data_IF_679292611061
#
_entry.id   IF_679292611061
#
_cell.length_a   1.000
_cell.length_b   1.000
_cell.length_c   1.000
_cell.angle_alpha   90.00
_cell.angle_beta   90.00
_cell.angle_gamma   90.00
#
_symmetry.space_group_name_H-M   'P 1'
#
loop_
_entity.id
_entity.type
_entity.pdbx_description
1 polymer ?
#
# COMPACT_ATOMS: atom_id res chain seq x y z
N UNK A 1 19.50 25.30 20.63
CA UNK A 1 20.41 24.98 19.59
C UNK A 1 21.32 25.75 20.21
N UNK A 2 22.62 25.77 19.66
CA UNK A 2 24.08 26.55 19.84
C UNK A 2 24.01 27.64 18.77
N UNK A 3 25.16 28.73 19.21
CA UNK A 3 25.35 29.67 17.69
C UNK A 3 26.25 28.96 17.24
N UNK A 4 27.49 27.44 17.63
CA UNK A 4 28.01 26.87 16.69
C UNK A 4 27.12 26.28 15.76
N UNK A 5 26.22 25.92 15.92
CA UNK A 5 25.45 24.83 15.08
C UNK A 5 25.13 25.51 14.28
N UNK A 6 24.38 26.81 14.88
CA UNK A 6 23.41 27.60 13.63
C UNK A 6 24.51 28.32 12.83
N UNK A 7 25.94 28.65 12.97
CA UNK A 7 26.65 28.65 11.92
C UNK A 7 27.17 27.81 10.92
N UNK A 8 27.13 26.31 11.36
CA UNK A 8 27.28 25.41 10.10
C UNK A 8 26.03 24.87 9.67
N UNK A 9 24.71 25.46 10.36
CA UNK A 9 23.75 24.94 9.19
C UNK A 9 23.31 25.90 8.40
N UNK A 10 23.66 27.38 8.35
CA UNK A 10 23.78 28.58 7.69
C UNK A 10 24.70 28.48 6.43
N UNK A 11 25.82 27.38 7.16
CA UNK A 11 26.78 27.91 5.74
C UNK A 11 26.43 26.64 4.69
N UNK A 12 25.27 25.55 4.91
CA UNK A 12 24.89 24.77 4.25
C UNK A 12 24.49 25.18 2.86
N UNK A 13 23.68 26.84 3.21
CA UNK A 13 22.86 27.52 2.31
C UNK A 13 21.67 26.59 2.41
N UNK A 14 20.44 27.33 1.88
CA UNK A 14 19.10 26.63 1.45
C UNK A 14 18.89 25.74 0.94
N UNK A 15 17.84 24.93 1.31
CA UNK A 15 17.76 23.34 0.64
C UNK A 15 16.16 22.77 1.25
N UNK A 16 16.03 21.11 0.76
CA UNK A 16 15.13 21.07 1.06
C UNK A 16 14.34 20.85 2.46
N UNK A 17 15.05 21.08 3.19
CA UNK A 17 14.89 20.78 5.07
C UNK A 17 15.78 22.15 5.24
N UNK A 18 15.67 23.06 4.79
CA UNK A 18 16.47 24.15 5.22
C UNK A 18 16.30 25.71 4.33
N UNK A 19 15.62 26.90 5.10
CA UNK A 19 15.10 27.35 4.69
C UNK A 19 15.76 29.23 5.36
N UNK A 20 16.33 29.75 4.36
CA UNK A 20 16.42 31.56 5.15
C UNK A 20 15.66 32.43 5.19
N UNK A 21 14.95 33.02 5.70
CA UNK A 21 14.05 34.80 5.73
C UNK A 21 14.48 35.55 6.68
N UNK A 22 14.62 36.83 5.96
CA UNK A 22 15.56 37.84 6.40
C UNK A 22 14.97 38.43 8.01
N UNK A 23 13.45 38.47 7.68
CA UNK A 23 13.02 39.30 8.92
C UNK A 23 11.54 38.22 9.34
N UNK A 24 10.95 38.32 10.43
CA UNK A 24 9.74 38.06 10.88
C UNK A 24 8.49 39.21 9.87
N UNK A 25 9.48 40.39 8.99
CA UNK A 25 8.61 40.45 8.10
C UNK A 25 7.90 39.27 6.68
N UNK A 26 8.55 39.03 6.51
CA UNK A 26 8.43 36.99 5.76
C UNK A 26 7.86 36.28 6.02
N UNK A 27 6.89 36.89 7.46
CA UNK A 27 6.21 35.40 8.50
C UNK A 27 5.25 34.58 7.40
N UNK A 28 4.71 35.22 6.68
CA UNK A 28 3.74 34.25 5.76
C UNK A 28 4.27 33.52 5.26
N UNK A 29 5.33 33.71 4.42
CA UNK A 29 6.09 33.00 3.84
C UNK A 29 7.16 32.06 4.51
N UNK A 30 7.15 32.06 5.91
CA UNK A 30 8.04 31.19 6.54
C UNK A 30 7.00 29.78 7.02
N UNK A 31 5.56 30.69 7.11
CA UNK A 31 4.37 29.31 7.38
C UNK A 31 4.28 28.53 5.88
N UNK A 32 3.88 28.84 4.55
CA UNK A 32 3.81 28.47 3.56
C UNK A 32 5.00 27.47 3.30
N UNK A 33 5.99 27.39 3.96
CA UNK A 33 7.74 27.13 4.19
C UNK A 33 7.58 25.55 5.23
N UNK A 34 6.77 26.23 6.22
CA UNK A 34 6.21 25.76 7.22
C UNK A 34 5.42 24.45 6.44
N UNK A 35 4.48 24.54 6.06
CA UNK A 35 3.48 23.80 5.32
C UNK A 35 4.39 22.72 4.53
N UNK A 36 4.88 23.27 3.59
CA UNK A 36 5.84 22.59 2.64
C UNK A 36 6.48 21.76 2.97
N UNK A 37 7.29 21.60 4.39
CA UNK A 37 8.47 20.95 5.20
C UNK A 37 7.50 19.85 5.98
N UNK A 38 6.29 20.34 6.48
CA UNK A 38 4.92 19.76 7.10
C UNK A 38 4.90 18.25 6.39
N UNK A 39 4.18 18.81 5.49
CA UNK A 39 4.08 17.51 4.08
C UNK A 39 5.19 16.54 3.48
N UNK A 40 7.06 17.05 3.83
CA UNK A 40 8.02 16.59 3.53
C UNK A 40 8.22 16.03 4.70
N UNK A 41 9.66 16.01 4.74
CA UNK A 41 10.45 15.21 5.51
C UNK A 41 11.23 16.12 6.80
N UNK A 42 9.92 17.34 7.38
CA UNK A 42 10.18 18.29 7.91
C UNK A 42 11.41 19.03 7.82
N UNK A 43 12.12 20.50 8.51
CA UNK A 43 12.75 21.24 7.93
C UNK A 43 12.92 21.98 9.35
N UNK A 44 14.00 23.27 9.32
CA UNK A 44 14.11 24.38 10.04
C UNK A 44 14.06 25.55 9.08
N UNK A 45 13.41 26.52 9.51
CA UNK A 45 13.77 27.93 8.84
C UNK A 45 14.32 28.98 9.82
N UNK A 46 15.19 29.51 9.31
CA UNK A 46 16.02 29.90 10.21
C UNK A 46 15.41 31.68 9.78
N UNK A 47 15.19 32.42 10.89
CA UNK A 47 14.57 34.16 10.40
C UNK A 47 15.76 35.00 11.04
N UNK A 48 16.03 35.64 10.35
CA UNK A 48 17.10 36.76 10.32
C UNK A 48 18.00 36.21 9.65
N UNK A 49 18.38 35.22 8.99
CA UNK A 49 19.68 34.98 8.31
C UNK A 49 19.33 35.16 6.48
N UNK A 50 20.14 35.70 5.69
CA UNK A 50 20.17 36.25 4.47
C UNK A 50 20.50 35.60 3.82
N UNK A 51 20.12 35.29 2.80
CA UNK A 51 19.98 34.24 1.44
C UNK A 51 21.95 33.57 1.17
N UNK A 52 22.57 34.23 1.56
CA UNK A 52 24.03 33.78 1.28
C UNK A 52 24.58 33.63 3.18
N UNK A 53 23.67 33.04 3.60
CA UNK A 53 23.95 32.37 4.75
C UNK A 53 24.70 33.39 6.09
N UNK A 54 24.55 34.56 5.64
CA UNK A 54 25.05 35.35 6.88
C UNK A 54 23.98 35.63 8.05
N UNK A 55 24.33 35.37 9.26
CA UNK A 55 23.45 35.83 10.59
C UNK A 55 22.82 37.28 10.62
N UNK A 56 22.33 37.94 10.04
CA UNK A 56 21.99 39.39 10.61
C UNK A 56 21.39 39.81 11.68
N UNK A 57 20.41 38.53 11.91
CA UNK A 57 20.11 38.84 13.00
C UNK A 57 18.93 39.57 13.23
N UNK A 58 17.51 39.60 13.98
CA UNK A 58 16.01 40.44 14.27
C UNK A 58 16.10 41.08 15.43
N UNK A 59 15.56 42.03 16.03
CA UNK A 59 14.76 41.78 17.24
C UNK A 59 13.36 41.33 17.44
N UNK A 60 13.52 40.37 18.52
CA UNK A 60 12.45 39.87 18.53
C UNK A 60 12.04 40.73 20.19
N UNK A 61 10.81 40.84 20.17
CA UNK A 61 10.19 41.37 21.07
C UNK A 61 8.82 40.23 21.94
N UNK A 62 8.06 40.65 22.62
CA UNK A 62 7.06 39.89 23.20
C UNK A 62 5.81 39.70 22.43
N UNK A 63 5.45 40.70 21.22
CA UNK A 63 4.46 40.98 20.35
C UNK A 63 5.06 39.68 19.17
N UNK A 64 6.41 40.05 18.48
CA UNK A 64 6.64 39.35 18.00
C UNK A 64 6.33 38.02 17.72
N UNK A 65 6.66 37.11 19.06
CA UNK A 65 6.50 35.96 19.43
C UNK A 65 5.13 35.53 19.32
N UNK A 66 3.99 36.61 20.15
CA UNK A 66 2.81 36.25 20.09
C UNK A 66 2.47 35.94 18.71
N UNK A 67 2.97 37.25 17.71
CA UNK A 67 2.12 37.61 16.51
C UNK A 67 2.54 35.64 16.00
N UNK A 68 3.64 35.08 16.11
CA UNK A 68 4.22 33.79 15.20
C UNK A 68 3.01 32.78 16.38
N UNK A 69 3.12 32.86 17.05
CA UNK A 69 2.06 31.79 18.14
C UNK A 69 0.81 31.98 17.30
N UNK A 70 -0.05 32.87 16.90
CA UNK A 70 -1.37 33.27 16.54
C UNK A 70 -1.50 32.94 15.09
N UNK A 71 -0.28 32.96 14.48
CA UNK A 71 -0.11 32.23 13.00
C UNK A 71 0.24 31.52 13.02
N UNK A 72 0.81 30.39 13.92
CA UNK A 72 0.96 28.87 14.07
C UNK A 72 -0.66 28.26 14.19
N UNK A 73 -1.06 28.92 14.88
CA UNK A 73 -2.95 28.51 15.54
C UNK A 73 -3.76 27.84 14.41
N UNK A 74 -3.19 28.76 13.15
CA UNK A 74 -3.70 28.49 12.33
C UNK A 74 -3.66 27.10 11.03
N UNK A 75 -2.68 26.22 11.57
CA UNK A 75 -2.35 25.36 11.11
C UNK A 75 -3.78 24.59 11.44
N UNK A 76 -3.80 23.86 10.32
CA UNK A 76 -5.15 22.58 10.68
C UNK A 76 -4.48 21.05 10.07
N UNK A 77 -4.42 20.11 10.64
CA UNK A 77 -4.74 19.62 11.68
C UNK A 77 -3.10 20.85 12.33
N UNK A 78 -3.71 21.10 14.04
CA UNK A 78 -2.48 21.98 14.82
C UNK A 78 -1.17 21.23 14.74
N UNK A 79 -0.15 21.68 14.05
CA UNK A 79 1.00 20.92 14.28
C UNK A 79 2.15 21.58 15.39
N UNK A 80 2.84 21.15 16.49
CA UNK A 80 3.75 20.82 16.85
C UNK A 80 5.09 21.24 16.56
N UNK A 81 5.09 22.48 15.72
CA UNK A 81 6.54 23.57 15.50
C UNK A 81 7.01 23.94 16.78
N UNK A 82 8.39 23.93 17.08
CA UNK A 82 8.85 24.59 17.86
C UNK A 82 9.34 25.54 17.12
N UNK A 83 9.60 27.06 18.59
CA UNK A 83 9.88 27.77 18.02
C UNK A 83 10.70 28.69 18.84
N UNK A 84 12.33 28.53 18.79
CA UNK A 84 13.49 28.54 19.50
C UNK A 84 14.19 30.28 19.33
N UNK A 85 14.44 30.55 20.13
CA UNK A 85 15.80 31.90 20.05
C UNK A 85 16.89 31.95 20.06
N UNK A 86 17.81 32.01 19.51
CA UNK A 86 19.25 31.84 19.42
C UNK A 86 20.10 33.77 19.19
N UNK A 87 20.34 34.37 20.52
CA UNK A 87 20.98 35.23 20.62
C UNK A 87 22.73 35.62 19.71
N UNK A 88 22.34 36.34 19.35
CA UNK A 88 23.79 36.98 18.53
C UNK A 88 24.54 37.47 19.79
N UNK A 89 26.03 38.09 19.56
CA UNK A 89 26.95 38.70 19.98
C UNK A 89 26.58 40.91 19.92
N UNK A 90 25.56 40.64 18.93
CA UNK A 90 25.53 42.12 18.99
C UNK A 90 23.93 42.50 19.72
N UNK A 91 23.49 41.16 20.09
CA UNK A 91 22.19 41.60 20.99
C UNK A 91 21.17 41.56 19.99
N UNK A 92 21.24 41.24 18.73
CA UNK A 92 19.89 40.45 17.79
C UNK A 92 20.30 39.21 18.21
N UNK A 93 18.75 38.52 17.73
CA UNK A 93 18.13 37.26 17.80
C UNK A 93 17.95 36.63 16.44
N UNK A 94 18.12 35.17 16.48
CA UNK A 94 17.54 34.57 15.39
C UNK A 94 16.85 33.93 15.62
N UNK A 95 15.48 33.39 14.86
CA UNK A 95 14.30 32.56 15.50
C UNK A 95 14.88 31.39 14.41
N UNK A 96 14.42 30.21 15.18
CA UNK A 96 14.79 29.06 14.75
C UNK A 96 13.23 28.23 14.96
N UNK A 97 12.67 28.10 13.38
CA UNK A 97 11.29 27.17 13.91
C UNK A 97 11.28 25.83 13.26
N UNK A 98 11.43 24.67 14.01
CA UNK A 98 11.82 23.47 13.55
C UNK A 98 10.22 22.97 13.29
N UNK A 99 10.02 22.64 12.36
CA UNK A 99 8.86 21.94 11.70
C UNK A 99 8.74 20.64 11.37
N UNK A 100 8.35 19.41 12.38
CA UNK A 100 8.25 18.04 12.60
C UNK A 100 7.62 17.74 10.95
N UNK A 101 7.96 16.73 10.50
CA UNK A 101 7.51 16.27 9.56
C UNK A 101 5.89 15.59 9.76
N UNK A 102 4.86 16.11 8.95
CA UNK A 102 3.57 15.88 9.22
C UNK A 102 3.28 14.71 8.25
N UNK A 103 2.97 13.58 8.78
CA UNK A 103 2.58 12.44 7.89
C UNK A 103 2.94 12.24 6.26
N UNK A 104 4.14 11.57 6.24
CA UNK A 104 4.52 11.06 5.04
C UNK A 104 3.02 10.02 4.45
N UNK A 105 3.33 10.13 2.90
CA UNK A 105 2.68 9.53 1.99
C UNK A 105 2.14 8.27 2.42
N UNK A 106 0.73 7.84 2.02
CA UNK A 106 0.31 6.34 2.60
C UNK A 106 1.35 5.16 2.36
N UNK A 107 2.17 4.45 2.32
CA UNK A 107 3.21 3.58 1.73
C UNK A 107 2.53 2.55 1.58
N UNK A 108 2.80 1.73 0.53
CA UNK A 108 2.09 0.21 -0.07
C UNK A 108 3.65 -0.55 0.26
N UNK A 109 3.34 -1.53 0.80
CA UNK A 109 4.78 -2.19 1.07
C UNK A 109 4.08 -3.75 0.49
N UNK A 110 3.98 -4.28 -0.69
CA UNK A 110 3.63 -5.56 -1.17
C UNK A 110 4.64 -6.77 -1.23
N UNK A 111 4.50 -7.91 -0.47
CA UNK A 111 5.05 -8.82 -0.21
C UNK A 111 4.65 -10.26 -0.77
N UNK A 112 5.30 -11.18 -0.62
CA UNK A 112 4.41 -12.56 -1.45
C UNK A 112 3.43 -13.21 -0.52
N UNK A 113 3.59 -12.64 0.77
CA UNK A 113 2.90 -13.16 1.39
C UNK A 113 1.52 -12.41 2.62
N UNK A 114 2.29 -10.97 2.20
CA UNK A 114 1.26 -9.75 2.65
C UNK A 114 1.27 -8.90 2.41
N UNK A 115 0.77 -7.67 2.29
CA UNK A 115 0.61 -6.50 2.28
C UNK A 115 0.68 -5.85 2.90
N UNK A 116 1.56 -4.66 3.13
CA UNK A 116 1.78 -3.90 4.59
C UNK A 116 0.76 -2.54 4.20
N UNK A 117 0.44 -1.28 4.66
CA UNK A 117 -0.29 -0.23 4.79
C UNK A 117 0.37 0.29 5.57
N UNK A 118 1.40 1.12 5.14
CA UNK A 118 1.88 2.03 6.22
C UNK A 118 1.64 3.34 6.06
N UNK A 119 1.00 4.07 7.12
CA UNK A 119 0.84 5.52 7.40
C UNK A 119 1.74 5.90 8.28
N UNK A 120 1.97 7.25 7.64
CA UNK A 120 3.30 8.43 9.26
C UNK A 120 2.09 8.17 10.10
N UNK A 121 2.43 8.67 11.56
CA UNK A 121 1.95 8.88 12.32
C UNK A 121 1.42 7.39 13.49
N UNK A 122 1.21 8.05 14.44
CA UNK A 122 0.85 6.88 15.80
C UNK A 122 -0.80 7.00 15.61
N UNK A 123 -0.87 6.01 16.47
CA UNK A 123 -2.79 6.05 16.87
C UNK A 123 -3.13 7.19 18.03
N UNK A 124 -3.84 7.43 17.72
CA UNK A 124 -4.69 8.68 18.61
C UNK A 124 -4.41 8.50 19.93
N UNK A 125 -4.41 9.38 21.46
CA UNK A 125 -4.55 9.01 22.99
C UNK A 125 -5.42 8.33 22.98
N UNK A 126 -5.33 6.71 23.70
CA UNK A 126 -5.99 6.09 24.17
C UNK A 126 -6.51 4.94 23.50
N UNK A 127 -5.77 4.77 22.02
CA UNK A 127 -6.47 3.92 21.27
C UNK A 127 -5.04 3.00 20.89
N UNK A 128 -5.17 2.12 21.73
CA UNK A 128 -4.20 1.08 20.97
C UNK A 128 -3.96 0.00 20.19
N UNK A 129 -3.44 -0.29 19.71
CA UNK A 129 -3.66 -1.40 18.51
C UNK A 129 -4.50 -2.63 18.72
N UNK A 130 -4.58 -3.44 19.62
CA UNK A 130 -5.18 -4.12 20.31
C UNK A 130 -6.85 -4.04 20.21
N UNK A 131 -7.14 -2.45 20.39
CA UNK A 131 -8.28 -2.00 20.53
C UNK A 131 -9.02 -2.12 19.35
N UNK A 132 -7.95 -1.75 18.17
CA UNK A 132 -8.67 -1.38 16.73
C UNK A 132 -9.58 -2.83 16.24
N UNK A 133 -9.19 -4.16 16.88
CA UNK A 133 -9.65 -5.22 16.73
C UNK A 133 -11.12 -5.14 17.59
N UNK A 134 -11.32 -4.84 18.28
CA UNK A 134 -12.57 -5.02 19.34
C UNK A 134 -13.57 -3.68 19.08
N UNK A 135 -14.41 -3.09 20.04
CA UNK A 135 -15.45 -2.39 19.71
C UNK A 135 -14.48 -0.87 20.59
N UNK A 136 -14.26 0.13 19.73
CA UNK A 136 -13.65 1.19 20.88
C UNK A 136 -14.55 2.19 20.56
N UNK A 137 -13.97 3.43 20.99
CA UNK A 137 -14.55 5.27 21.02
C UNK A 137 -14.00 5.65 19.40
N UNK A 138 -14.42 6.20 18.66
CA UNK A 138 -14.00 6.78 17.63
C UNK A 138 -13.13 8.41 17.76
N UNK A 139 -11.84 8.19 17.94
CA UNK A 139 -11.17 9.34 18.26
C UNK A 139 -10.19 10.10 16.95
N UNK A 140 -10.79 10.91 16.31
CA UNK A 140 -10.46 11.58 15.56
C UNK A 140 -9.55 12.31 15.50
N UNK A 141 -7.96 12.26 15.02
CA UNK A 141 -6.87 12.98 14.86
C UNK A 141 -7.00 14.47 14.14
N UNK A 142 -7.89 14.68 13.21
CA UNK A 142 -8.63 15.85 12.53
C UNK A 142 -10.05 15.63 12.63
N UNK A 143 -10.65 16.62 13.38
CA UNK A 143 -12.32 16.34 13.41
C UNK A 143 -13.13 16.95 12.03
N UNK A 144 -12.07 17.97 11.28
CA UNK A 144 -13.14 18.64 10.20
C UNK A 144 -12.78 17.60 9.32
N UNK A 145 -11.68 17.05 8.72
CA UNK A 145 -11.24 16.13 7.91
C UNK A 145 -12.66 14.88 7.81
N UNK A 146 -12.41 14.31 9.11
CA UNK A 146 -13.44 13.85 9.54
C UNK A 146 -14.78 13.80 9.21
N UNK A 147 -15.46 15.53 9.45
CA UNK A 147 -16.58 15.83 9.28
C UNK A 147 -17.10 15.95 7.86
N UNK A 148 -15.95 16.62 6.85
CA UNK A 148 -16.54 16.12 5.31
C UNK A 148 -16.42 15.41 4.86
N UNK A 149 -15.84 13.63 5.19
CA UNK A 149 -15.98 12.69 5.00
C UNK A 149 -17.13 11.86 5.57
N UNK A 150 -17.51 12.12 6.62
CA UNK A 150 -19.21 11.93 6.91
C UNK A 150 -20.23 12.28 6.54
N UNK A 151 -20.25 13.62 6.18
CA UNK A 151 -20.76 14.64 5.03
C UNK A 151 -21.19 13.84 3.95
N UNK A 152 -19.84 13.58 3.22
CA UNK A 152 -19.58 13.08 1.86
C UNK A 152 -20.63 11.60 2.05
N UNK A 153 -20.75 10.61 3.32
CA UNK A 153 -21.12 9.84 2.92
C UNK A 153 -20.38 8.47 3.15
N UNK A 154 -19.01 9.67 2.97
CA UNK A 154 -17.46 8.01 2.73
C UNK A 154 -16.75 7.20 4.09
N UNK A 155 -17.39 8.04 5.50
CA UNK A 155 -16.83 7.32 6.73
C UNK A 155 -18.46 7.67 7.52
N UNK A 156 -18.43 6.45 8.49
CA UNK A 156 -19.21 6.55 9.66
C UNK A 156 -18.74 7.52 10.90
N UNK A 157 -19.72 7.73 12.14
CA UNK A 157 -18.90 8.54 13.08
C UNK A 157 -18.71 7.30 13.97
N UNK A 158 -19.09 6.38 14.02
CA UNK A 158 -18.80 4.97 15.05
C UNK A 158 -17.62 4.34 15.78
N UNK A 159 -16.69 4.80 14.71
CA UNK A 159 -15.35 3.63 15.03
C UNK A 159 -15.32 2.30 15.02
N UNK A 160 -16.46 1.67 13.54
CA UNK A 160 -16.58 0.79 13.61
C UNK A 160 -15.91 0.04 12.11
N UNK A 161 -14.78 1.12 11.46
CA UNK A 161 -14.87 0.81 9.92
C UNK A 161 -13.36 -0.71 10.12
N UNK A 162 -12.56 -0.53 11.02
CA UNK A 162 -11.40 -1.62 11.53
C UNK A 162 -12.61 -2.79 11.75
N UNK A 163 -13.33 -2.90 12.80
CA UNK A 163 -14.24 -4.19 12.99
C UNK A 163 -14.62 -4.41 11.08
N UNK A 164 -15.31 -3.70 10.63
CA UNK A 164 -15.53 -3.85 9.31
C UNK A 164 -15.03 -4.78 8.47
N UNK A 165 -14.05 -4.31 8.28
CA UNK A 165 -12.80 -4.83 7.70
C UNK A 165 -12.48 -6.17 8.03
N UNK A 166 -11.95 -6.11 9.14
CA UNK A 166 -11.83 -7.75 10.19
C UNK A 166 -13.31 -8.64 9.42
N UNK A 167 -14.38 -8.18 9.57
CA UNK A 167 -15.47 -9.22 9.09
C UNK A 167 -15.44 -9.58 7.86
N UNK A 168 -15.37 -8.29 7.16
CA UNK A 168 -14.96 -8.84 5.83
C UNK A 168 -14.19 -9.65 5.00
N UNK A 169 -12.53 -9.64 6.03
CA UNK A 169 -11.82 -10.37 5.86
C UNK A 169 -12.28 -12.51 5.93
N UNK A 170 -12.84 -12.03 7.25
CA UNK A 170 -13.31 -13.52 7.55
C UNK A 170 -14.36 -13.98 6.61
N UNK A 171 -15.05 -13.00 6.18
CA UNK A 171 -16.12 -13.47 5.44
C UNK A 171 -15.74 -14.53 3.87
N UNK A 172 -14.68 -13.57 3.44
CA UNK A 172 -13.79 -14.43 2.28
C UNK A 172 -12.87 -15.45 2.84
N UNK A 173 -12.87 -15.64 3.90
CA UNK A 173 -11.70 -16.60 4.25
C UNK A 173 -10.07 -16.40 4.35
N UNK A 174 -10.08 -15.15 4.36
CA UNK A 174 -9.00 -14.38 5.01
C UNK A 174 -8.25 -14.17 6.29
N UNK A 175 -7.21 -14.19 6.73
CA UNK A 175 -7.28 -13.67 7.73
C UNK A 175 -7.08 -12.22 8.53
N UNK A 176 -7.66 -12.02 9.53
CA UNK A 176 -8.23 -10.59 9.89
C UNK A 176 -6.90 -10.08 9.87
N UNK A 177 -6.84 -8.47 9.22
CA UNK A 177 -5.16 -8.01 9.62
C UNK A 177 -4.88 -7.86 10.91
N UNK A 178 -3.56 -7.86 10.93
CA UNK A 178 -2.80 -6.74 12.15
C UNK A 178 -2.85 -5.21 12.64
N UNK A 179 -2.47 -5.02 13.44
CA UNK A 179 -2.80 -3.56 13.51
C UNK A 179 -1.05 -3.07 14.15
N UNK A 180 -0.20 -2.78 13.53
CA UNK A 180 0.90 -2.41 14.85
C UNK A 180 1.52 -0.81 15.00
N UNK A 181 2.04 -0.47 16.05
CA UNK A 181 2.93 0.69 15.73
C UNK A 181 4.47 0.41 15.71
N UNK A 182 4.87 0.81 14.52
CA UNK A 182 6.27 0.84 14.21
C UNK A 182 6.80 1.95 14.28
N UNK A 183 7.93 2.68 15.13
CA UNK A 183 8.81 3.51 15.00
C UNK A 183 7.93 5.00 14.81
N UNK A 184 7.01 5.12 15.33
CA UNK A 184 5.88 6.01 15.44
C UNK A 184 4.91 6.43 13.97
N UNK A 185 4.40 5.08 13.05
CA UNK A 185 4.25 4.57 11.85
C UNK A 185 2.90 3.53 12.82
N UNK A 186 1.80 4.04 12.31
CA UNK A 186 0.46 2.74 12.05
C UNK A 186 0.80 2.33 10.85
N UNK A 187 0.95 0.96 10.87
CA UNK A 187 1.37 -0.21 10.27
C UNK A 187 -0.24 -1.27 10.36
N UNK A 188 -0.68 -1.61 8.77
CA UNK A 188 -1.74 -2.45 8.64
C UNK A 188 -1.79 -3.76 8.07
N UNK A 189 -1.56 -4.60 8.78
CA UNK A 189 -0.75 -6.07 7.65
C UNK A 189 -1.77 -7.38 7.50
N UNK A 190 -2.28 -6.92 6.21
CA UNK A 190 -2.55 -7.76 5.42
C UNK A 190 -2.23 -9.02 4.63
N UNK A 191 -2.62 -9.99 5.52
CA UNK A 191 -1.76 -11.19 5.27
C UNK A 191 -2.70 -12.26 3.83
N UNK A 192 -2.01 -12.11 2.89
CA UNK A 192 -3.10 -12.48 2.00
C UNK A 192 -1.57 -14.10 1.71
N UNK A 193 -2.52 -15.03 2.26
CA UNK A 193 -1.72 -16.18 1.32
C UNK A 193 -2.30 -16.14 -0.56
N UNK A 194 -1.01 -15.20 -1.36
CA UNK A 194 -1.11 -15.25 -2.46
C UNK A 194 -0.99 -17.12 -2.82
N UNK A 195 -2.28 -17.20 -3.01
CA UNK A 195 -2.67 -18.19 -4.23
C UNK A 195 -2.14 -17.17 -5.39
N UNK A 196 -0.93 -17.58 -6.08
CA UNK A 196 -0.69 -17.38 -7.28
C UNK A 196 -2.03 -18.32 -8.02
N UNK A 197 -3.03 -17.89 -8.33
CA UNK A 197 -3.02 -18.67 -9.76
C UNK A 197 -2.25 -19.11 -10.81
N UNK A 198 -0.76 -19.60 -9.79
CA UNK A 198 -0.49 -20.76 -11.35
C UNK A 198 -1.00 -22.05 -11.26
N UNK A 199 -0.93 -22.37 -12.48
CA UNK A 199 -2.50 -23.73 -12.47
C UNK A 199 -0.38 -24.32 -12.33
N UNK A 200 -0.64 -25.68 -11.87
CA UNK A 200 0.20 -26.25 -10.73
C UNK A 200 1.71 -26.43 -11.71
N UNK A 201 2.28 -25.86 -11.59
CA UNK A 201 4.15 -25.97 -12.04
C UNK A 201 4.82 -26.83 -11.07
N UNK A 202 4.79 -27.94 -10.63
CA UNK A 202 5.78 -28.67 -9.83
C UNK A 202 6.99 -28.70 -10.70
N UNK A 203 8.51 -28.09 -10.14
CA UNK A 203 9.29 -29.13 -9.94
C UNK A 203 9.92 -30.25 -9.01
N UNK A 204 9.99 -31.21 -9.54
CA UNK A 204 9.55 -32.44 -9.16
C UNK A 204 11.16 -33.09 -8.03
N UNK A 205 10.47 -32.61 -6.66
CA UNK A 205 11.22 -33.93 -5.73
C UNK A 205 10.40 -35.33 -5.90
N UNK A 206 10.90 -35.83 -5.53
CA UNK A 206 11.24 -37.76 -5.72
C UNK A 206 10.07 -38.41 -4.68
N UNK A 207 9.13 -38.80 -5.04
CA UNK A 207 8.78 -40.13 -4.67
C UNK A 207 8.01 -40.10 -2.61
N UNK A 208 7.01 -41.13 -2.58
CA UNK A 208 6.13 -41.93 -3.78
C UNK A 208 4.48 -42.09 -3.04
N UNK A 209 4.04 -42.17 -3.88
CA UNK A 209 2.28 -42.91 -3.81
C UNK A 209 1.17 -41.06 -3.18
N UNK A 210 0.12 -40.85 -4.45
CA UNK A 210 -1.47 -41.70 -4.56
C UNK A 210 -1.66 -41.18 -5.75
N UNK A 211 -2.48 -42.10 -6.40
CA UNK A 211 -2.76 -41.75 -8.10
C UNK A 211 -3.82 -40.92 -7.91
N UNK A 212 -3.80 -39.80 -9.12
CA UNK A 212 -4.10 -38.72 -9.57
C UNK A 212 -5.90 -38.95 -10.10
N UNK A 213 -6.81 -38.02 -9.13
CA UNK A 213 -7.93 -37.97 -9.43
C UNK A 213 -8.07 -36.64 -10.47
N UNK A 214 -8.88 -37.01 -11.33
CA UNK A 214 -9.04 -36.01 -13.42
C UNK A 214 -10.08 -34.73 -12.42
N UNK A 215 -9.68 -33.34 -12.38
CA UNK A 215 -10.58 -32.27 -12.03
C UNK A 215 -11.46 -32.27 -13.19
N UNK A 216 -12.75 -31.86 -12.94
CA UNK A 216 -13.87 -31.61 -13.50
C UNK A 216 -14.40 -31.66 -14.77
N UNK A 217 -13.43 -30.23 -15.12
CA UNK A 217 -13.84 -29.81 -16.48
C UNK A 217 -12.22 -30.90 -17.37
N UNK A 218 -11.12 -31.05 -17.15
CA UNK A 218 -10.23 -32.42 -17.73
C UNK A 218 -11.03 -33.38 -18.34
N UNK A 219 -12.12 -34.14 -17.03
CA UNK A 219 -13.00 -35.16 -17.12
C UNK A 219 -14.05 -34.56 -18.53
N UNK A 220 -14.75 -33.85 -18.56
CA UNK A 220 -15.92 -33.44 -19.74
C UNK A 220 -15.07 -33.24 -20.87
N UNK A 221 -13.75 -32.81 -21.11
CA UNK A 221 -12.89 -32.56 -22.46
C UNK A 221 -12.66 -34.30 -22.55
N UNK A 222 -12.00 -34.94 -21.87
CA UNK A 222 -11.47 -35.93 -22.35
C UNK A 222 -12.90 -37.17 -22.85
N UNK A 223 -14.00 -37.14 -22.04
CA UNK A 223 -15.60 -37.55 -22.46
C UNK A 223 -15.68 -37.22 -23.49
N UNK A 224 -15.99 -35.75 -24.33
CA UNK A 224 -16.21 -35.55 -25.21
C UNK A 224 -15.09 -35.42 -26.68
N UNK A 225 -13.74 -35.70 -25.94
CA UNK A 225 -12.85 -36.15 -27.15
C UNK A 225 -13.09 -37.91 -27.34
N UNK A 226 -13.86 -38.56 -26.68
CA UNK A 226 -13.86 -40.20 -27.10
C UNK A 226 -13.91 -40.09 -28.96
N UNK A 227 -15.25 -39.39 -29.28
CA UNK A 227 -14.69 -39.08 -30.94
C UNK A 227 -13.98 -37.55 -31.13
N UNK A 228 -13.12 -37.30 -32.46
CA UNK A 228 -12.26 -36.12 -32.90
C UNK A 228 -13.34 -35.05 -32.57
N UNK A 229 -12.87 -34.33 -31.98
CA UNK A 229 -13.35 -32.60 -31.57
C UNK A 229 -13.00 -31.51 -31.82
N UNK A 230 -13.81 -30.63 -32.34
CA UNK A 230 -13.03 -29.13 -32.39
C UNK A 230 -12.86 -28.05 -31.66
N UNK A 231 -11.55 -27.34 -31.71
CA UNK A 231 -11.32 -26.80 -30.99
C UNK A 231 -12.30 -25.76 -30.37
N UNK A 232 -13.22 -24.87 -30.83
CA UNK A 232 -14.33 -24.13 -30.59
C UNK A 232 -15.73 -24.94 -29.89
N UNK A 233 -15.35 -26.30 -29.81
CA UNK A 233 -16.75 -27.13 -29.68
C UNK A 233 -16.31 -27.84 -28.41
N UNK A 234 -15.03 -27.76 -28.31
CA UNK A 234 -14.47 -27.93 -26.78
C UNK A 234 -14.50 -27.09 -25.72
N UNK A 235 -14.27 -25.82 -26.29
CA UNK A 235 -14.18 -24.69 -25.68
C UNK A 235 -15.30 -23.87 -25.43
N UNK A 236 -16.34 -24.24 -26.28
CA UNK A 236 -18.13 -24.13 -26.22
C UNK A 236 -18.37 -24.69 -24.42
N UNK A 237 -18.24 -25.88 -24.46
CA UNK A 237 -18.53 -27.23 -23.98
C UNK A 237 -18.34 -26.61 -22.64
N UNK A 238 -17.04 -25.81 -22.42
CA UNK A 238 -16.19 -25.40 -20.70
C UNK A 238 -17.29 -23.69 -20.53
N UNK A 239 -18.07 -22.97 -21.35
CA UNK A 239 -18.50 -21.84 -21.36
C UNK A 239 -17.39 -20.52 -21.09
N UNK A 240 -15.88 -21.24 -22.29
CA UNK A 240 -15.15 -20.45 -22.23
C UNK A 240 -15.26 -19.35 -22.91
N UNK A 241 -14.68 -18.31 -23.06
CA UNK A 241 -14.81 -17.26 -24.60
C UNK A 241 -13.16 -17.03 -25.12
N UNK A 242 -11.96 -16.59 -24.10
CA UNK A 242 -11.03 -16.49 -24.08
C UNK A 242 -10.22 -18.26 -25.26
N UNK A 243 -10.03 -17.94 -26.34
CA UNK A 243 -8.72 -19.02 -27.00
C UNK A 243 -8.10 -18.99 -26.47
N UNK A 244 -6.83 -18.44 -26.28
CA UNK A 244 -5.69 -18.86 -26.16
C UNK A 244 -5.35 -19.23 -24.53
N UNK A 245 -6.33 -18.41 -23.41
CA UNK A 245 -6.35 -19.43 -22.29
C UNK A 245 -6.65 -20.53 -22.37
N UNK A 246 -8.07 -21.18 -23.54
CA UNK A 246 -8.31 -22.16 -23.60
C UNK A 246 -7.42 -23.19 -23.76
N UNK A 247 -6.91 -23.14 -24.79
CA UNK A 247 -5.21 -24.20 -25.31
C UNK A 247 -4.64 -23.86 -24.25
N UNK A 248 -3.59 -23.11 -23.90
CA UNK A 248 -2.80 -23.10 -22.83
C UNK A 248 -3.36 -23.71 -21.18
N UNK A 249 -4.68 -23.65 -21.28
CA UNK A 249 -4.90 -24.34 -19.53
C UNK A 249 -5.76 -25.40 -19.53
N UNK A 250 -6.23 -25.51 -20.40
CA UNK A 250 -6.66 -26.95 -20.59
C UNK A 250 -6.41 -27.71 -21.58
N UNK A 251 -5.73 -27.06 -23.25
CA UNK A 251 -5.78 -28.72 -23.90
C UNK A 251 -4.08 -29.09 -23.56
N UNK A 252 -3.49 -27.98 -23.91
CA UNK A 252 -1.84 -27.87 -23.84
C UNK A 252 -1.30 -28.85 -22.42
N UNK A 253 -1.98 -28.92 -21.33
CA UNK A 253 -1.58 -29.50 -20.33
C UNK A 253 -2.10 -31.30 -20.61
N UNK A 254 -3.13 -31.35 -21.16
CA UNK A 254 -3.79 -32.82 -21.98
C UNK A 254 -3.31 -33.27 -22.32
N UNK A 255 -2.81 -32.87 -23.83
CA UNK A 255 -1.88 -33.30 -24.53
C UNK A 255 -0.17 -33.87 -24.08
N UNK A 256 0.73 -32.66 -23.06
CA UNK A 256 1.74 -32.80 -22.53
C UNK A 256 1.75 -34.29 -21.66
N UNK A 257 0.50 -34.60 -20.43
CA UNK A 257 -0.05 -36.00 -20.55
C UNK A 257 0.17 -37.14 -20.91
N UNK A 258 -0.34 -37.02 -21.89
CA UNK A 258 -0.54 -38.42 -23.14
C UNK A 258 -1.93 -38.07 -23.01
N UNK A 259 -3.04 -37.88 -22.74
CA UNK A 259 -4.57 -38.17 -22.37
C UNK A 259 -4.98 -37.50 -23.63
N UNK A 260 -4.69 -36.83 -24.20
CA UNK A 260 -5.34 -35.94 -25.32
C UNK A 260 -4.61 -36.05 -26.67
N UNK A 261 -4.67 -36.14 -27.62
CA UNK A 261 -3.40 -36.13 -29.16
C UNK A 261 -4.53 -35.37 -30.17
N UNK A 262 -3.43 -34.53 -30.75
CA UNK A 262 -3.89 -34.21 -32.26
C UNK A 262 -3.88 -34.45 -33.67
N UNK A 263 -5.26 -34.55 -34.27
CA UNK A 263 -5.43 -35.70 -35.33
C UNK A 263 -4.63 -35.21 -36.59
N UNK A 264 -4.10 -33.65 -36.49
CA UNK A 264 -3.00 -33.58 -38.25
C UNK A 264 -1.75 -32.70 -37.39
N UNK A 265 -0.74 -33.74 -36.26
CA UNK A 265 -0.22 -32.94 -35.31
C UNK A 265 1.27 -32.27 -36.44
N UNK A 266 1.60 -32.25 -37.42
CA UNK A 266 2.39 -31.47 -38.29
C UNK A 266 1.71 -30.17 -38.74
N UNK A 267 0.86 -30.15 -38.27
CA UNK A 267 -0.06 -28.31 -39.22
C UNK A 267 -1.13 -28.35 -37.89
N UNK A 268 -0.64 -27.89 -36.32
CA UNK A 268 -1.07 -27.43 -35.28
C UNK A 268 -2.01 -26.47 -35.17
N UNK A 269 -1.74 -25.57 -36.40
CA UNK A 269 -2.74 -24.33 -36.70
C UNK A 269 -3.89 -24.80 -37.41
N UNK A 270 -3.53 -26.16 -38.13
CA UNK A 270 -4.56 -26.32 -39.42
C UNK A 270 -6.42 -25.72 -38.82
N UNK A 271 -7.19 -25.40 -39.64
CA UNK A 271 -8.28 -25.10 -39.41
C UNK A 271 -9.50 -26.64 -39.37
N UNK A 272 -9.08 -27.71 -39.91
CA UNK A 272 -9.08 -28.75 -39.80
C UNK A 272 -8.57 -29.61 -38.54
N UNK A 273 -7.89 -28.88 -37.64
CA UNK A 273 -7.10 -29.64 -36.31
C UNK A 273 -8.64 -30.04 -35.84
N UNK A 274 -8.29 -31.22 -35.12
CA UNK A 274 -9.72 -31.64 -33.64
C UNK A 274 -8.17 -32.33 -33.14
N UNK A 275 -9.37 -32.80 -31.92
CA UNK A 275 -8.22 -33.48 -30.92
C UNK A 275 -9.21 -34.47 -30.11
N UNK A 276 -8.31 -35.49 -30.06
CA UNK A 276 -9.06 -37.18 -29.53
C UNK A 276 -8.65 -37.34 -28.07
N UNK A 277 -9.44 -38.50 -27.01
CA UNK A 277 -9.14 -38.80 -26.19
C UNK A 277 -7.75 -39.96 -26.20
N UNK A 278 -6.48 -40.33 -25.82
CA UNK A 278 -5.84 -41.42 -25.55
C UNK A 278 -6.55 -42.48 -24.95
N UNK A 279 -6.14 -43.74 -24.95
CA UNK A 279 -6.24 -44.95 -24.10
C UNK A 279 -6.07 -44.45 -22.83
N UNK A 280 -4.82 -43.78 -22.47
CA UNK A 280 -4.76 -43.37 -21.19
C UNK A 280 -5.19 -42.46 -20.85
N UNK A 281 -5.74 -41.10 -21.51
CA UNK A 281 -6.92 -40.57 -21.18
C UNK A 281 -8.12 -40.55 -20.87
N UNK A 282 -8.51 -41.84 -21.57
CA UNK A 282 -9.84 -42.39 -21.17
C UNK A 282 -10.05 -43.29 -20.16
N UNK A 283 -8.94 -43.98 -19.48
CA UNK A 283 -8.92 -44.43 -18.32
C UNK A 283 -8.58 -43.61 -17.07
N UNK A 284 -8.63 -42.84 -17.37
CA UNK A 284 -8.95 -41.62 -16.64
C UNK A 284 -10.27 -41.26 -15.91
N UNK A 285 -11.41 -41.57 -16.48
CA UNK A 285 -12.48 -41.38 -16.34
C UNK A 285 -13.28 -42.44 -15.96
N UNK A 286 -12.96 -43.68 -15.50
CA UNK A 286 -13.30 -44.65 -15.11
C UNK A 286 -13.02 -44.74 -14.06
N UNK A 287 -12.19 -43.94 -13.22
CA UNK A 287 -11.69 -43.94 -11.73
C UNK A 287 -12.47 -43.06 -11.06
N UNK A 288 -13.44 -42.34 -11.62
CA UNK A 288 -14.17 -41.17 -10.68
C UNK A 288 -15.57 -41.83 -10.58
N UNK A 289 -16.17 -43.08 -10.83
CA UNK A 289 -17.33 -43.88 -10.63
C UNK A 289 -17.44 -44.34 -9.12
N UNK A 290 -16.50 -44.84 -8.44
CA UNK A 290 -16.28 -45.86 -6.72
C UNK A 290 -16.38 -44.08 -5.78
N UNK A 291 -17.75 -43.22 -5.57
CA UNK A 291 -17.79 -42.72 -4.19
C UNK A 291 -19.04 -42.69 -4.21
#
# INVERSE_FOLDING_TARGET
>A
MTLKDLRRLAAQGEGPRLEFKRSTGELQEALQTACAFMNGLGGRILVGVKPDGTLAGQQVSDKTLRDIAHALEGFEPPSRVDVERVPLASGLEILVITVPAAGGAVSLAIFDDRVEIWSAGALPSGITPEALSRKHLSVQRNPLIADVFYRAGLIEKWGRGTNRVIEQCRKHGIAPPTFEEITGATVVTFRAQVRLAVPPHETPHVTPHETPHVGAQAAKLLAACREPCARDELQRLLGLHDRMHFLRTYIEPLMAKGWLEMTIPDKPKSRLQRYRATAAGLAQLQGSRKS
#
